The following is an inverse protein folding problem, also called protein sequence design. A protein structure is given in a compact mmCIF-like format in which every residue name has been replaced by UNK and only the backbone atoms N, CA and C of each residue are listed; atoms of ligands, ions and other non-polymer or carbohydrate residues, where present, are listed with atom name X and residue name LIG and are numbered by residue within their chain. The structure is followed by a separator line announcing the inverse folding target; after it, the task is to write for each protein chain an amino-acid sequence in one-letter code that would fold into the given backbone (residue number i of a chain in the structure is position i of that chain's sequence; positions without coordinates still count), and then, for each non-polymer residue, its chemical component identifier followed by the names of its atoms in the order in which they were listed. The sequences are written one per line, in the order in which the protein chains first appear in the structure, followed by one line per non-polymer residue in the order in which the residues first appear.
data_IF_807921753732
#
_entry.id   IF_807921753732
#
_cell.length_a   1.000
_cell.length_b   1.000
_cell.length_c   1.000
_cell.angle_alpha   90.00
_cell.angle_beta   90.00
_cell.angle_gamma   90.00
#
_symmetry.space_group_name_H-M   'P 1'
#
loop_
_entity.id
_entity.type
_entity.pdbx_description
1 polymer ?
#
# COMPACT_ATOMS: atom_id res chain seq x y z
N UNK A 1 0.51 13.48 2.42
CA UNK A 1 1.65 13.70 3.22
C UNK A 1 1.10 13.44 4.84
N UNK A 2 1.99 12.34 4.99
CA UNK A 2 1.55 12.10 6.79
C UNK A 2 2.13 12.76 7.68
N UNK A 3 1.85 13.39 8.59
CA UNK A 3 2.30 13.56 9.62
C UNK A 3 2.41 13.10 10.81
N UNK A 4 3.71 12.31 11.62
CA UNK A 4 3.19 11.71 12.91
C UNK A 4 4.24 12.36 13.34
N UNK A 5 3.75 13.40 14.67
CA UNK A 5 4.85 13.52 15.55
C UNK A 5 5.79 14.15 15.19
N UNK A 6 5.52 15.10 13.91
CA UNK A 6 6.59 16.24 13.11
C UNK A 6 7.57 15.47 12.26
N UNK A 7 7.34 14.32 12.41
CA UNK A 7 8.27 13.50 11.40
C UNK A 7 7.16 13.10 9.98
N UNK A 8 7.59 14.33 8.66
CA UNK A 8 7.13 14.04 7.08
C UNK A 8 7.69 12.48 6.92
N UNK A 9 6.76 11.78 6.86
CA UNK A 9 6.82 10.35 6.12
C UNK A 9 6.46 10.47 5.07
N UNK A 10 7.33 10.81 3.81
CA UNK A 10 6.85 11.40 2.53
C UNK A 10 7.22 9.41 1.99
N UNK A 11 5.69 9.41 1.34
CA UNK A 11 6.03 7.77 0.48
C UNK A 11 5.64 8.28 -0.99
N UNK A 12 6.38 7.29 -1.50
CA UNK A 12 6.77 7.26 -3.03
C UNK A 12 5.76 6.01 -3.78
N UNK A 13 4.59 6.57 -4.05
CA UNK A 13 3.82 5.63 -5.06
C UNK A 13 4.24 5.39 -6.44
N UNK A 14 4.25 4.09 -7.00
CA UNK A 14 4.83 3.89 -8.48
C UNK A 14 3.63 3.10 -9.13
N UNK A 15 2.62 3.55 -9.86
CA UNK A 15 1.77 2.40 -10.18
C UNK A 15 2.24 1.88 -11.16
N UNK A 16 2.00 0.37 -11.53
CA UNK A 16 2.67 -0.86 -12.26
C UNK A 16 1.44 -0.86 -12.82
N UNK A 17 0.33 -0.91 -12.79
CA UNK A 17 -0.73 -0.99 -14.11
C UNK A 17 -1.95 -0.07 -13.34
N UNK A 18 -3.52 -0.16 -13.81
CA UNK A 18 -4.43 0.74 -13.05
C UNK A 18 -4.88 0.05 -11.88
N UNK A 19 -4.62 -1.41 -11.48
CA UNK A 19 -4.99 -1.81 -9.98
C UNK A 19 -4.10 -2.21 -9.70
N UNK A 20 -3.02 -1.98 -9.80
CA UNK A 20 -1.58 -2.31 -8.77
C UNK A 20 -0.78 -0.94 -8.78
N UNK A 21 -0.23 -0.79 -7.84
CA UNK A 21 0.90 0.11 -7.31
C UNK A 21 1.62 -0.24 -6.21
N UNK A 22 2.87 0.24 -6.38
CA UNK A 22 3.75 -0.28 -4.81
C UNK A 22 4.05 1.38 -4.17
N UNK A 23 4.20 0.97 -2.95
CA UNK A 23 4.24 2.56 -1.99
C UNK A 23 5.76 1.89 -1.05
N UNK A 24 6.29 2.99 -1.32
CA UNK A 24 8.24 3.18 -0.69
C UNK A 24 8.32 4.50 0.30
N UNK A 25 8.72 3.87 1.54
CA UNK A 25 9.26 4.98 2.01
C UNK A 25 10.38 5.73 1.97
N UNK A 26 10.02 7.11 0.85
CA UNK A 26 11.03 8.04 1.06
C UNK A 26 12.70 8.15 1.55
N UNK A 27 11.61 8.35 3.03
CA UNK A 27 12.72 8.30 4.16
C UNK A 27 12.79 7.05 5.35
N UNK A 28 12.98 5.98 5.11
CA UNK A 28 13.27 4.91 6.02
C UNK A 28 13.92 5.21 6.89
N UNK A 29 13.01 4.98 8.24
CA UNK A 29 14.28 5.11 9.17
C UNK A 29 14.99 3.83 10.19
N UNK A 30 14.18 3.01 9.67
CA UNK A 30 14.60 1.31 9.93
C UNK A 30 14.69 0.61 8.83
N UNK A 31 15.06 -0.62 8.80
CA UNK A 31 15.28 -1.50 7.65
C UNK A 31 13.68 -2.25 7.25
N UNK A 32 12.86 -2.02 8.22
CA UNK A 32 11.21 -2.56 8.78
C UNK A 32 10.95 -1.37 7.23
N UNK A 33 10.98 0.02 7.44
CA UNK A 33 9.83 0.85 6.41
C UNK A 33 10.90 0.79 4.83
N UNK A 34 12.05 0.19 5.06
CA UNK A 34 12.59 0.39 3.82
C UNK A 34 12.26 -0.82 2.78
N UNK A 35 11.34 -1.67 3.25
CA UNK A 35 10.20 -2.81 2.63
C UNK A 35 9.22 -2.27 1.77
N UNK A 36 9.31 -2.23 0.96
CA UNK A 36 8.21 -1.26 -0.20
C UNK A 36 6.81 -2.27 0.01
N UNK A 37 5.48 -1.67 -0.32
CA UNK A 37 5.10 -2.67 0.17
C UNK A 37 4.05 -2.60 -1.87
N UNK A 38 3.91 -3.53 -1.70
CA UNK A 38 2.54 -3.75 -2.99
C UNK A 38 1.55 -4.22 -3.26
N UNK A 39 0.68 -3.31 -3.29
CA UNK A 39 -0.94 -3.26 -3.22
C UNK A 39 -1.69 -3.36 -4.65
N UNK A 40 -2.39 -4.32 -4.91
CA UNK A 40 -3.01 -4.99 -5.88
C UNK A 40 -4.71 -4.70 -5.74
N UNK A 41 -5.32 -4.57 -5.82
CA UNK A 41 -6.99 -4.56 -6.34
C UNK A 41 -7.15 -6.03 -7.01
N UNK A 42 -8.07 -7.16 -6.29
CA UNK A 42 -8.17 -7.95 -7.68
C UNK A 42 -9.63 -7.77 -7.81
N UNK A 43 -10.70 -7.28 -6.50
CA UNK A 43 -11.67 -7.42 -7.74
C UNK A 43 -12.87 -6.24 -6.88
N UNK A 44 -13.07 -5.51 -7.78
CA UNK A 44 -14.18 -4.50 -7.46
C UNK A 44 -15.70 -4.39 -7.84
N UNK A 45 -16.14 -4.21 -6.92
CA UNK A 45 -17.93 -4.06 -7.09
C UNK A 45 -18.11 -2.98 -6.54
N UNK A 46 -19.76 -2.50 -6.77
CA UNK A 46 -19.70 -1.36 -6.59
C UNK A 46 -19.98 -0.64 -5.09
N UNK A 47 -20.18 -1.23 -4.42
CA UNK A 47 -19.49 -0.23 -3.24
C UNK A 47 -18.40 -0.95 -2.49
N UNK A 48 -17.63 -1.62 -2.62
CA UNK A 48 -16.81 -2.33 -2.14
C UNK A 48 -15.70 -3.15 -2.67
N UNK A 49 -14.59 -3.16 -2.79
CA UNK A 49 -13.13 -3.66 -3.59
C UNK A 49 -11.95 -4.55 -2.61
N UNK A 50 -11.33 -5.45 -2.94
CA UNK A 50 -10.75 -6.48 -2.15
C UNK A 50 -9.46 -6.35 -2.89
N UNK A 51 -8.59 -5.93 -1.54
CA UNK A 51 -7.36 -5.92 -2.48
C UNK A 51 -6.15 -6.56 -1.74
N UNK A 52 -5.23 -7.20 -2.20
CA UNK A 52 -3.89 -7.76 -1.79
C UNK A 52 -2.92 -6.78 -1.56
N UNK A 53 -1.84 -6.72 -0.26
CA UNK A 53 -0.73 -6.18 -0.39
C UNK A 53 0.55 -7.10 0.30
N UNK A 54 1.34 -7.07 0.03
CA UNK A 54 2.79 -7.70 0.96
C UNK A 54 4.04 -6.48 0.15
N UNK A 55 4.89 -7.00 1.19
CA UNK A 55 6.27 -6.38 1.10
C UNK A 55 6.81 -7.03 -0.52
N UNK A 56 7.50 -6.18 -1.22
CA UNK A 56 8.05 -6.65 -2.66
C UNK A 56 8.81 -7.73 -1.95
N UNK A 57 8.91 -8.46 -3.00
CA UNK A 57 9.68 -10.31 -2.83
C UNK A 57 9.39 -10.84 -1.48
N UNK A 58 8.21 -10.76 -0.62
CA UNK A 58 7.95 -11.33 0.20
C UNK A 58 6.49 -12.76 -0.42
N UNK A 59 6.62 -13.65 -0.07
CA UNK A 59 5.88 -14.54 -0.50
C UNK A 59 4.34 -14.65 0.57
N UNK A 60 4.41 -13.85 1.51
CA UNK A 60 3.47 -13.98 2.70
C UNK A 60 2.34 -13.13 2.14
N UNK A 61 1.09 -12.76 1.37
CA UNK A 61 0.27 -11.94 0.53
C UNK A 61 -1.24 -11.62 2.22
N UNK A 62 -1.14 -10.11 2.66
CA UNK A 62 -2.41 -10.17 3.21
C UNK A 62 -3.63 -9.23 2.04
N UNK A 63 -4.43 -10.18 2.69
CA UNK A 63 -6.21 -9.32 2.17
C UNK A 63 -6.96 -8.56 2.41
N UNK A 64 -7.34 -7.77 2.19
CA UNK A 64 -8.87 -6.76 2.90
C UNK A 64 -9.76 -6.78 2.11
N UNK A 65 -10.80 -6.25 2.88
CA UNK A 65 -11.84 -5.58 1.75
C UNK A 65 -12.47 -4.10 2.16
N UNK A 66 -12.38 -3.35 1.49
CA UNK A 66 -12.76 -2.09 1.53
C UNK A 66 -14.31 -2.04 1.16
N UNK A 67 -15.14 -1.50 2.32
CA UNK A 67 -16.52 -0.94 1.60
C UNK A 67 -16.60 0.33 2.12
N UNK A 68 -17.22 0.78 1.23
CA UNK A 68 -17.86 2.24 0.99
C UNK A 68 -18.64 2.44 1.94
N UNK A 69 -18.87 3.31 2.86
CA UNK A 69 -19.77 3.14 3.93
C UNK A 69 -21.04 4.39 3.51
N UNK A 70 -22.09 4.97 3.20
CA UNK A 70 -22.85 6.04 2.94
C UNK A 70 -23.14 6.76 4.62
#
# INVERSE_FOLDING_TARGET
IETYEGKIDTFKVRWTNDCEYIMQNTHPKNREEKKAVQMKILTTNANSYTFEYSFVGDSKKQRGTVRKID
#
